data_IF_766307765303
#
_entry.id   IF_766307765303
#
_cell.length_a   1.000
_cell.length_b   1.000
_cell.length_c   1.000
_cell.angle_alpha   90.00
_cell.angle_beta   90.00
_cell.angle_gamma   90.00
#
_symmetry.space_group_name_H-M   'P 1'
#
loop_
_entity.id
_entity.type
_entity.pdbx_description
1 polymer ?
#
# COMPACT_ATOMS: atom_id res chain seq x y z
N UNK A 1 -25.43 17.37 18.13
CA UNK A 1 -25.18 16.35 17.60
C UNK A 1 -24.12 16.31 16.26
N UNK A 2 -22.55 16.51 16.48
CA UNK A 2 -22.37 16.95 15.42
C UNK A 2 -21.74 16.00 14.54
N UNK A 3 -21.92 16.10 13.39
CA UNK A 3 -21.77 14.52 12.50
C UNK A 3 -19.83 14.56 12.48
N UNK A 4 -18.96 13.92 12.87
CA UNK A 4 -17.93 14.25 12.88
C UNK A 4 -17.57 13.33 11.58
N UNK A 5 -16.64 14.61 10.67
CA UNK A 5 -16.66 14.13 9.41
C UNK A 5 -15.98 12.61 9.21
N UNK A 6 -16.73 11.90 8.81
CA UNK A 6 -15.78 10.56 8.68
C UNK A 6 -14.96 10.61 7.42
N UNK A 7 -13.49 10.31 8.17
CA UNK A 7 -12.61 10.55 7.52
C UNK A 7 -12.59 9.38 6.76
N UNK A 8 -12.71 10.05 5.52
CA UNK A 8 -12.88 8.36 4.49
C UNK A 8 -11.46 7.90 4.02
N UNK A 9 -11.50 6.38 4.11
CA UNK A 9 -9.90 6.34 3.96
C UNK A 9 -9.98 4.69 3.09
N UNK A 10 -8.85 4.58 2.09
CA UNK A 10 -8.46 3.04 2.07
C UNK A 10 -8.58 2.43 2.36
N UNK A 11 -9.71 1.42 2.60
CA UNK A 11 -8.97 -0.13 3.03
C UNK A 11 -9.19 -1.12 2.69
N UNK A 12 -8.13 -2.10 3.30
CA UNK A 12 -7.78 -3.26 2.89
C UNK A 12 -8.97 -4.44 2.67
N UNK A 13 -9.50 -4.74 1.47
CA UNK A 13 -10.16 -6.01 1.19
C UNK A 13 -9.50 -7.39 1.34
N UNK A 14 -8.84 -7.20 -0.11
CA UNK A 14 -8.29 -8.74 -0.23
C UNK A 14 -6.68 -8.86 -0.88
N UNK A 15 -6.23 -10.19 -0.65
CA UNK A 15 -5.05 -10.13 -0.46
C UNK A 15 -4.81 -11.72 -1.14
N UNK A 16 -4.46 -11.84 -2.78
CA UNK A 16 -3.46 -12.87 -3.14
C UNK A 16 -2.44 -12.29 -3.74
N UNK A 17 -1.67 -14.20 -3.16
CA UNK A 17 -0.23 -14.20 -3.46
C UNK A 17 -0.03 -15.49 -3.79
N UNK A 18 1.06 -16.04 -4.45
CA UNK A 18 1.20 -17.15 -5.50
C UNK A 18 2.32 -17.23 -5.94
N UNK A 19 2.98 -18.31 -6.20
CA UNK A 19 4.24 -18.57 -6.88
C UNK A 19 3.75 -19.25 -8.25
N UNK A 20 4.94 -18.48 -9.20
CA UNK A 20 4.60 -18.92 -10.67
C UNK A 20 5.03 -20.31 -11.11
N UNK A 21 4.62 -21.36 -11.75
CA UNK A 21 5.75 -22.32 -12.36
C UNK A 21 6.93 -21.52 -12.78
N UNK A 22 7.01 -20.91 -13.24
CA UNK A 22 7.86 -19.78 -14.04
C UNK A 22 9.48 -19.58 -13.15
N UNK A 23 8.89 -19.67 -11.61
CA UNK A 23 9.89 -18.99 -10.62
C UNK A 23 9.59 -17.83 -10.13
N UNK A 24 8.41 -17.09 -10.68
CA UNK A 24 7.88 -15.89 -10.41
C UNK A 24 7.34 -16.04 -9.06
N UNK A 25 6.79 -14.91 -8.93
CA UNK A 25 5.77 -14.62 -7.89
C UNK A 25 5.01 -13.72 -8.41
N UNK A 26 3.37 -13.90 -8.23
CA UNK A 26 2.23 -12.55 -8.65
C UNK A 26 1.49 -12.40 -7.18
N UNK A 27 1.47 -10.91 -6.67
CA UNK A 27 0.52 -10.31 -5.93
C UNK A 27 -0.83 -9.55 -6.31
N UNK A 28 -1.57 -9.97 -5.94
CA UNK A 28 -2.46 -9.34 -6.16
C UNK A 28 -3.63 -8.55 -4.54
N UNK A 29 -4.18 -7.31 -4.82
CA UNK A 29 -4.40 -5.74 -4.20
C UNK A 29 -5.49 -5.63 -4.31
N UNK A 30 -6.71 -5.57 -3.40
CA UNK A 30 -7.80 -5.18 -3.73
C UNK A 30 -7.75 -4.27 -2.41
N UNK A 31 -8.61 -2.79 -2.62
CA UNK A 31 -8.81 -1.81 -1.68
C UNK A 31 -10.09 -1.48 -1.90
N UNK A 32 -10.76 -1.01 -1.09
CA UNK A 32 -11.83 -0.27 -1.20
C UNK A 32 -12.27 1.44 -0.23
N UNK A 33 -12.63 2.15 -1.20
CA UNK A 33 -13.06 3.28 -0.50
C UNK A 33 -14.51 3.44 0.00
N UNK A 34 -15.41 2.91 -0.60
CA UNK A 34 -16.81 2.94 -0.67
C UNK A 34 -17.22 1.53 -0.77
N UNK A 35 -18.33 1.21 -0.12
CA UNK A 35 -18.82 0.28 -0.98
C UNK A 35 -18.92 0.35 -1.83
N UNK A 36 -18.54 -1.00 -2.67
CA UNK A 36 -18.46 -1.52 -4.16
C UNK A 36 -17.80 -0.44 -5.28
N UNK A 37 -17.02 0.53 -4.56
CA UNK A 37 -15.70 0.90 -5.06
C UNK A 37 -14.34 0.76 -4.36
N UNK A 38 -13.82 -0.11 -5.74
CA UNK A 38 -13.23 -1.22 -5.55
C UNK A 38 -11.76 -0.68 -6.68
N UNK A 39 -10.56 -1.06 -5.91
CA UNK A 39 -9.42 -0.84 -6.91
C UNK A 39 -8.40 -2.06 -7.07
N UNK A 40 -7.84 -2.35 -7.96
CA UNK A 40 -7.58 -3.64 -8.11
C UNK A 40 -5.58 -3.50 -8.45
N UNK A 41 -4.82 -3.36 -7.74
CA UNK A 41 -3.56 -3.58 -8.31
C UNK A 41 -3.12 -5.21 -8.11
N UNK A 42 -2.34 -5.33 -8.98
CA UNK A 42 -1.55 -6.65 -9.61
C UNK A 42 0.10 -6.80 -9.63
N UNK A 43 0.78 -7.25 -9.39
CA UNK A 43 2.60 -6.94 -9.82
C UNK A 43 2.86 -8.45 -9.76
N UNK A 44 4.15 -8.47 -10.65
CA UNK A 44 5.03 -10.23 -11.02
C UNK A 44 6.43 -9.83 -10.57
N UNK A 45 6.78 -10.58 -9.75
CA UNK A 45 8.18 -10.46 -9.42
C UNK A 45 8.58 -11.85 -9.58
N UNK A 46 10.49 -11.82 -8.82
CA UNK A 46 11.35 -12.85 -8.41
C UNK A 46 10.89 -13.71 -6.76
N UNK A 47 10.40 -15.18 -7.03
CA UNK A 47 10.16 -15.19 -6.23
C UNK A 47 11.17 -15.97 -4.79
N UNK A 48 12.06 -14.31 -4.70
CA UNK A 48 13.15 -14.26 -3.18
C UNK A 48 12.37 -13.80 -1.84
N UNK A 49 12.87 -13.87 -1.03
CA UNK A 49 12.12 -13.22 0.10
C UNK A 49 12.20 -12.43 0.03
N UNK A 50 13.01 -11.33 -0.67
CA UNK A 50 12.55 -9.55 -0.52
C UNK A 50 12.13 -9.51 -2.47
N UNK A 51 12.31 -10.69 -3.19
CA UNK A 51 11.56 -10.20 -4.43
C UNK A 51 9.80 -10.30 -4.15
N UNK A 52 9.46 -10.81 -3.33
CA UNK A 52 7.84 -11.58 -2.62
C UNK A 52 7.26 -10.52 -1.94
N UNK A 53 8.27 -9.31 -1.40
CA UNK A 53 7.39 -8.55 -0.39
C UNK A 53 7.58 -7.60 -1.24
N UNK A 54 8.80 -6.82 -2.26
CA UNK A 54 8.45 -6.14 -3.44
C UNK A 54 7.13 -6.10 -4.26
N UNK A 55 7.04 -7.60 -4.63
CA UNK A 55 5.58 -8.02 -5.61
C UNK A 55 4.32 -7.67 -4.88
N UNK A 56 4.13 -7.64 -3.51
CA UNK A 56 2.96 -7.38 -3.07
C UNK A 56 3.02 -5.98 -2.41
N UNK A 57 4.45 -5.61 -2.20
CA UNK A 57 4.36 -3.83 -2.15
C UNK A 57 3.70 -3.09 -3.26
N UNK A 58 4.20 -3.60 -4.73
CA UNK A 58 3.99 -3.08 -6.02
C UNK A 58 2.53 -3.26 -6.36
N UNK A 59 2.10 -4.04 -5.64
CA UNK A 59 0.38 -4.86 -6.00
C UNK A 59 -0.25 -3.36 -5.48
N UNK A 60 0.14 -3.15 -4.08
CA UNK A 60 -0.89 -1.98 -3.09
C UNK A 60 -0.56 -0.70 -3.87
N UNK A 61 0.92 0.25 -4.65
CA UNK A 61 1.01 1.00 -4.73
C UNK A 61 0.20 1.02 -5.85
N UNK A 62 0.31 -0.28 -6.80
CA UNK A 62 -0.60 0.06 -8.23
C UNK A 62 -2.56 0.08 -7.20
N UNK A 63 -2.92 -0.45 -7.09
CA UNK A 63 -4.01 -0.66 -6.41
C UNK A 63 -4.27 0.62 -5.81
N UNK A 64 -3.33 1.94 -4.82
CA UNK A 64 -3.31 2.91 -4.20
C UNK A 64 -3.80 4.04 -5.56
N UNK A 65 -3.04 3.90 -6.59
CA UNK A 65 -2.92 4.77 -7.97
C UNK A 65 -4.06 4.88 -8.68
N UNK A 66 -4.31 3.88 -8.70
CA UNK A 66 -6.03 3.87 -9.50
C UNK A 66 -6.71 4.45 -8.85
N UNK A 67 -7.06 4.32 -7.40
CA UNK A 67 -8.16 5.23 -6.35
C UNK A 67 -7.59 7.05 -6.49
N UNK A 68 -6.93 7.08 -6.77
CA UNK A 68 -6.33 8.64 -7.00
C UNK A 68 -5.67 9.17 -8.47
N UNK A 69 -6.16 10.74 -8.61
CA UNK A 69 -6.39 11.23 -9.89
C UNK A 69 -5.22 11.53 -10.02
N UNK A 70 -4.33 11.30 -11.36
CA UNK A 70 -3.23 11.69 -12.14
C UNK A 70 -2.08 12.69 -11.48
N UNK A 71 -2.59 13.21 -10.86
CA UNK A 71 -1.38 14.15 -9.72
C UNK A 71 -0.76 14.24 -8.83
N UNK A 72 -0.97 12.70 -8.24
CA UNK A 72 -0.30 12.15 -7.51
C UNK A 72 0.59 10.29 -7.87
N UNK A 73 1.55 10.25 -7.96
CA UNK A 73 1.95 8.83 -7.96
C UNK A 73 3.22 8.31 -6.75
N UNK A 74 2.98 7.22 -6.48
CA UNK A 74 3.66 6.31 -5.77
C UNK A 74 5.28 5.85 -6.21
N UNK A 75 6.51 5.66 -5.95
CA UNK A 75 7.34 4.77 -6.33
C UNK A 75 7.86 3.94 -5.06
N UNK A 76 7.77 2.71 -5.37
CA UNK A 76 8.78 2.05 -4.03
C UNK A 76 10.09 1.91 -4.29
N UNK A 77 10.40 2.77 -3.01
CA UNK A 77 12.44 2.83 -3.05
C UNK A 77 12.84 1.01 -2.46
N UNK A 78 12.07 0.74 -1.68
CA UNK A 78 12.20 -0.32 -0.60
C UNK A 78 11.47 -0.81 0.36
N UNK A 79 11.61 -2.31 0.44
CA UNK A 79 10.80 -2.98 1.58
C UNK A 79 11.77 -4.30 2.37
N UNK A 80 11.51 -3.91 3.51
CA UNK A 80 12.66 -4.58 4.45
C UNK A 80 11.30 -5.75 5.76
N UNK A 81 11.67 -6.50 6.09
CA UNK A 81 11.43 -7.47 6.82
C UNK A 81 12.07 -7.65 7.98
N UNK A 82 12.09 -7.42 8.97
CA UNK A 82 12.72 -7.44 10.35
C UNK A 82 12.04 -7.83 11.27
N UNK A 83 12.96 -8.67 12.33
CA UNK A 83 12.47 -8.80 13.21
C UNK A 83 12.61 -7.95 14.68
N UNK A 84 10.96 -7.53 15.56
CA UNK A 84 11.11 -6.44 16.57
C UNK A 84 10.76 -7.53 17.45
N UNK A 85 11.69 -7.41 18.72
CA UNK A 85 10.77 -8.16 19.59
C UNK A 85 10.94 -9.45 19.14
N UNK A 86 9.87 -10.38 19.94
CA UNK A 86 8.98 -11.82 19.18
C UNK A 86 8.37 -11.50 18.09
N UNK A 87 8.15 -10.52 17.40
CA UNK A 87 7.55 -10.19 15.77
C UNK A 87 8.04 -9.68 15.05
N UNK A 88 7.65 -9.86 13.54
CA UNK A 88 7.99 -9.61 12.22
C UNK A 88 7.09 -8.04 11.97
N UNK A 89 8.25 -7.44 11.80
CA UNK A 89 7.67 -5.96 11.12
C UNK A 89 8.15 -5.77 9.86
N UNK A 90 7.06 -5.61 8.77
CA UNK A 90 7.57 -5.07 7.59
C UNK A 90 7.37 -3.60 7.13
N UNK A 91 8.84 -3.05 6.73
CA UNK A 91 8.86 -1.26 6.52
C UNK A 91 9.06 -1.08 4.83
N UNK A 92 8.12 -0.25 4.73
CA UNK A 92 8.42 0.12 3.40
C UNK A 92 8.83 1.51 3.43
N UNK A 93 9.42 1.95 1.97
CA UNK A 93 10.19 3.27 1.76
C UNK A 93 9.13 3.37 0.60
N UNK A 94 8.62 4.81 0.32
CA UNK A 94 7.98 5.38 -0.62
C UNK A 94 8.53 6.86 -1.26
N UNK A 95 8.62 7.04 -2.23
CA UNK A 95 8.20 8.42 -2.85
C UNK A 95 7.28 8.35 -3.18
N UNK A 96 6.89 9.65 -2.69
CA UNK A 96 5.50 10.15 -3.14
C UNK A 96 5.72 11.76 -4.11
N UNK A 97 4.96 11.96 -5.13
CA UNK A 97 5.45 12.70 -6.29
C UNK A 97 3.78 13.62 -6.30
N UNK A 98 3.95 14.52 -6.15
CA UNK A 98 2.87 15.35 -6.15
C UNK A 98 2.93 16.72 -6.88
N UNK A 99 2.25 17.28 -7.72
CA UNK A 99 2.76 18.07 -9.23
C UNK A 99 4.68 18.34 -9.29
N UNK A 100 5.05 19.70 -8.39
CA UNK A 100 6.24 19.28 -8.29
C UNK A 100 7.05 19.40 -6.96
N UNK A 101 6.49 18.78 -5.90
CA UNK A 101 7.31 18.16 -4.83
C UNK A 101 7.09 16.34 -4.96
N UNK A 102 8.63 16.29 -4.41
CA UNK A 102 9.25 14.86 -3.96
C UNK A 102 9.12 14.61 -2.36
N UNK A 103 8.63 13.50 -2.07
CA UNK A 103 8.68 13.83 -0.65
C UNK A 103 8.78 12.00 0.26
N UNK A 104 9.51 11.86 0.54
CA UNK A 104 10.11 10.45 0.86
C UNK A 104 8.43 10.08 2.26
N UNK A 105 8.17 8.88 2.15
CA UNK A 105 7.31 8.75 3.22
C UNK A 105 7.61 7.17 3.24
N UNK A 106 7.13 6.51 4.82
CA UNK A 106 7.87 5.38 5.62
C UNK A 106 6.48 4.66 5.92
N UNK A 107 5.92 3.61 5.78
CA UNK A 107 5.14 2.63 6.40
C UNK A 107 5.66 1.65 7.34
N UNK A 108 4.83 1.18 8.04
CA UNK A 108 5.21 -0.08 8.46
C UNK A 108 3.92 -1.31 9.32
N UNK A 109 4.10 -2.61 9.01
CA UNK A 109 2.73 -3.08 9.56
C UNK A 109 3.66 -3.82 10.53
N UNK A 110 3.26 -4.37 11.34
CA UNK A 110 3.47 -5.94 12.50
C UNK A 110 2.94 -7.00 11.73
N UNK A 111 3.35 -8.00 11.26
CA UNK A 111 2.95 -9.01 10.13
C UNK A 111 2.65 -10.39 11.16
N UNK A 112 0.52 -10.26 11.21
CA UNK A 112 0.22 -11.43 11.81
C UNK A 112 -0.18 -12.30 10.71
N UNK A 113 -0.51 -12.07 9.45
CA UNK A 113 -0.62 -13.29 8.39
C UNK A 113 0.55 -13.18 7.14
N UNK A 114 1.31 -13.29 7.49
CA UNK A 114 2.76 -13.58 6.83
C UNK A 114 3.12 -12.23 6.18
N UNK A 115 4.50 -12.16 5.76
CA UNK A 115 5.19 -10.85 5.42
C UNK A 115 4.84 -9.89 3.95
N UNK A 116 4.50 -10.85 2.92
CA UNK A 116 3.73 -10.34 1.69
C UNK A 116 2.58 -9.77 1.49
N UNK A 117 1.84 -10.12 2.95
CA UNK A 117 0.11 -9.27 3.12
C UNK A 117 0.78 -8.01 3.88
N UNK A 118 1.59 -8.20 5.01
CA UNK A 118 2.60 -7.24 5.74
C UNK A 118 2.54 -5.95 4.87
N UNK A 119 3.55 -6.37 3.71
CA UNK A 119 4.18 -5.75 3.09
C UNK A 119 3.10 -4.45 2.36
N UNK A 120 2.64 -5.48 1.54
CA UNK A 120 1.03 -4.45 0.93
C UNK A 120 0.38 -3.61 2.49
N UNK A 121 0.17 -3.77 3.41
CA UNK A 121 -0.27 -3.14 4.43
C UNK A 121 0.66 -2.07 4.85
N UNK A 122 1.78 -2.73 5.25
CA UNK A 122 2.39 -1.23 5.45
C UNK A 122 2.77 0.09 4.23
N UNK A 123 2.36 -0.14 2.78
CA UNK A 123 2.04 0.80 1.66
C UNK A 123 0.93 1.22 1.94
N UNK A 124 -0.22 0.79 2.45
CA UNK A 124 -1.42 1.16 2.86
C UNK A 124 -1.05 2.19 3.80
N UNK A 125 -0.78 1.62 5.04
CA UNK A 125 0.13 2.45 6.11
C UNK A 125 0.58 3.86 5.85
N UNK A 126 1.52 3.72 4.90
CA UNK A 126 2.36 4.70 4.86
C UNK A 126 1.37 6.25 3.58
N UNK A 127 0.62 5.54 3.04
CA UNK A 127 -0.47 6.33 1.97
C UNK A 127 -1.65 6.54 2.71
N UNK A 128 -2.05 6.18 3.57
CA UNK A 128 -3.42 6.60 4.09
C UNK A 128 -3.08 8.34 5.21
N UNK A 129 -2.28 8.52 5.62
CA UNK A 129 -1.85 8.86 6.46
C UNK A 129 -1.16 10.54 5.74
N UNK A 130 -1.21 10.52 4.40
CA UNK A 130 -0.83 11.16 3.09
C UNK A 130 -2.03 12.01 2.22
N UNK A 131 -2.90 10.68 1.97
CA UNK A 131 -4.31 10.95 1.09
C UNK A 131 -5.49 11.25 2.09
N UNK A 132 -5.40 10.90 3.86
CA UNK A 132 -6.39 11.60 4.68
C UNK A 132 -5.85 12.92 4.98
N UNK A 133 -5.21 13.83 4.68
CA UNK A 133 -4.80 15.00 4.57
C UNK A 133 -5.07 15.67 3.63
N UNK A 134 -5.10 15.16 2.32
CA UNK A 134 -4.83 15.86 1.09
C UNK A 134 -6.46 15.80 0.73
N UNK A 135 -7.58 15.02 1.04
CA UNK A 135 -8.96 14.96 0.76
C UNK A 135 -9.82 15.68 1.76
N UNK A 136 -9.25 16.19 3.43
CA UNK A 136 -9.29 17.53 4.02
C UNK A 136 -9.04 18.58 3.46
N UNK A 137 -7.90 18.35 2.75
CA UNK A 137 -7.95 20.16 2.00
C UNK A 137 -8.90 20.51 0.77
N UNK A 138 -9.55 19.33 0.47
CA UNK A 138 -10.12 19.23 -1.25
C UNK A 138 -12.05 19.27 -0.57
N UNK A 139 -11.86 19.46 0.64
CA UNK A 139 -13.68 19.38 0.94
C UNK A 139 -13.64 21.28 2.05
N UNK A 140 -12.57 21.30 1.73
CA UNK A 140 -12.32 23.05 2.49
C UNK A 140 -12.81 23.98 1.74
N UNK A 141 -13.13 23.66 0.44
CA UNK A 141 -13.37 24.50 -0.76
C UNK A 141 -14.46 25.04 -1.66
#
# INVERSE_FOLDING_TARGET
MTAGAVRERLRFVEFDFRRLPSGGCQARVVLEWMPGQQFVGVAEGIASQTGSLRCAAEAAVRAIEQSINVRMTFELLGVKALRAFDSTVVIVSLSSHLETASRRIVGSYLTEDGQERGAALAVLNATNRLLGNLFVRTESR
#
